data_IF_928913705206
#
_entry.id   IF_928913705206
#
_cell.length_a   1.000
_cell.length_b   1.000
_cell.length_c   1.000
_cell.angle_alpha   90.00
_cell.angle_beta   90.00
_cell.angle_gamma   90.00
#
_symmetry.space_group_name_H-M   'P 1'
#
loop_
_entity.id
_entity.type
_entity.pdbx_description
1 polymer ?
#
# COMPACT_ATOMS: atom_id res chain seq x y z
N UNK A 1 63.85 -16.36 53.73
CA UNK A 1 64.34 -16.00 52.72
C UNK A 1 63.45 -15.22 51.61
N UNK A 2 62.99 -13.71 50.91
CA UNK A 2 62.25 -13.34 50.70
C UNK A 2 61.07 -13.52 49.07
N UNK A 3 59.39 -12.91 50.25
CA UNK A 3 58.70 -12.77 49.03
C UNK A 3 57.90 -11.43 49.68
N UNK A 4 57.25 -10.73 49.19
CA UNK A 4 55.84 -9.89 48.95
C UNK A 4 56.39 -8.23 49.92
N UNK A 5 56.31 -7.63 48.73
CA UNK A 5 55.49 -6.07 48.88
C UNK A 5 54.15 -6.87 48.93
N UNK A 6 53.63 -5.11 48.65
CA UNK A 6 53.29 -4.01 49.86
C UNK A 6 51.92 -3.59 49.83
N UNK A 7 51.59 -3.16 50.72
CA UNK A 7 49.45 -2.50 50.83
C UNK A 7 49.69 -1.41 51.21
N UNK A 8 48.52 -0.43 50.82
CA UNK A 8 47.47 0.72 51.40
C UNK A 8 46.38 0.60 50.57
N UNK A 9 45.31 1.39 51.19
CA UNK A 9 45.03 1.83 52.34
C UNK A 9 44.25 2.88 52.45
N UNK A 10 43.14 2.94 51.84
CA UNK A 10 41.81 3.89 52.32
C UNK A 10 41.59 5.28 52.49
N UNK A 11 40.82 5.69 52.04
CA UNK A 11 40.01 6.88 52.79
C UNK A 11 38.54 7.09 52.05
N UNK A 12 37.20 7.64 53.37
CA UNK A 12 36.11 6.93 52.69
C UNK A 12 35.58 8.77 52.46
N UNK A 13 34.44 8.50 51.79
CA UNK A 13 33.34 9.62 51.23
C UNK A 13 32.10 9.21 51.03
N UNK A 14 31.04 9.40 51.13
CA UNK A 14 29.53 8.88 51.26
C UNK A 14 28.63 9.46 49.58
N UNK A 15 27.71 8.86 49.38
CA UNK A 15 27.28 8.89 47.95
C UNK A 15 26.49 9.63 47.54
N UNK A 16 26.53 10.89 46.49
CA UNK A 16 25.55 11.34 46.01
C UNK A 16 25.19 11.08 44.63
N UNK A 17 23.89 10.61 44.18
CA UNK A 17 22.98 11.50 43.26
C UNK A 17 23.22 9.94 41.30
N UNK A 18 22.51 8.90 42.00
CA UNK A 18 22.03 8.36 40.72
C UNK A 18 20.74 9.01 40.51
N UNK A 19 21.36 8.80 39.14
CA UNK A 19 20.29 9.63 38.05
C UNK A 19 18.92 8.37 38.18
N UNK A 20 17.84 8.68 38.87
CA UNK A 20 16.91 8.27 38.57
C UNK A 20 15.89 8.31 36.70
N UNK A 21 16.38 7.22 35.95
CA UNK A 21 15.37 7.35 34.72
C UNK A 21 13.98 7.37 35.16
N UNK A 22 13.08 8.40 34.65
CA UNK A 22 11.64 8.73 35.15
C UNK A 22 10.88 7.75 33.96
N UNK A 23 10.95 6.16 34.31
CA UNK A 23 10.03 5.41 33.04
C UNK A 23 8.79 5.72 33.53
N UNK A 24 8.13 6.86 32.58
CA UNK A 24 6.74 6.91 32.91
C UNK A 24 5.64 5.79 32.49
N UNK A 25 5.46 4.76 33.74
CA UNK A 25 4.05 4.05 33.40
C UNK A 25 3.33 4.04 32.04
N UNK A 26 3.31 3.37 30.92
CA UNK A 26 2.35 3.52 30.71
C UNK A 26 1.35 2.58 31.04
N UNK A 27 0.23 3.26 31.55
CA UNK A 27 -1.40 2.59 32.53
C UNK A 27 -2.11 1.75 31.04
N UNK A 28 -2.04 0.50 31.41
CA UNK A 28 -2.67 -0.07 30.48
C UNK A 28 -4.05 -0.21 30.56
N UNK A 29 -4.87 0.10 31.54
CA UNK A 29 -6.13 0.37 31.76
C UNK A 29 -6.73 1.97 30.93
N UNK A 30 -5.60 2.42 30.56
CA UNK A 30 -6.20 3.87 29.64
C UNK A 30 -7.09 3.05 28.39
N UNK A 31 -6.51 2.10 27.81
CA UNK A 31 -6.73 1.85 26.57
C UNK A 31 -8.69 1.29 25.94
N UNK A 32 -8.87 1.61 27.17
CA UNK A 32 -10.37 0.93 27.06
C UNK A 32 -11.49 2.26 27.08
N UNK A 33 -11.19 3.29 27.30
CA UNK A 33 -11.67 4.62 27.65
C UNK A 33 -11.93 5.20 25.84
N UNK A 34 -13.00 4.86 24.98
CA UNK A 34 -13.62 5.96 24.25
C UNK A 34 -13.31 7.16 24.85
N UNK A 35 -12.52 7.72 24.08
CA UNK A 35 -12.23 9.51 24.39
C UNK A 35 -13.32 10.06 23.74
N UNK A 36 -13.99 10.87 24.65
CA UNK A 36 -15.02 11.77 24.80
C UNK A 36 -15.26 12.78 24.48
N UNK A 37 -14.46 12.72 23.02
CA UNK A 37 -13.63 14.22 22.01
C UNK A 37 -14.53 13.57 20.82
N UNK A 38 -15.82 14.27 19.98
CA UNK A 38 -16.16 13.45 18.97
C UNK A 38 -15.55 13.33 18.09
N UNK A 39 -15.25 12.21 18.00
CA UNK A 39 -14.52 11.43 16.85
C UNK A 39 -14.81 11.09 14.99
N UNK A 40 -14.40 12.31 15.16
CA UNK A 40 -15.26 12.99 13.05
C UNK A 40 -14.24 11.72 12.58
N UNK A 41 -14.41 10.33 12.75
CA UNK A 41 -13.90 9.81 12.02
C UNK A 41 -13.40 9.75 10.78
N UNK A 42 -12.17 10.20 9.94
CA UNK A 42 -12.00 10.51 7.99
C UNK A 42 -12.97 9.52 7.26
N UNK A 43 -13.38 10.09 6.05
CA UNK A 43 -13.76 9.00 5.06
C UNK A 43 -13.15 7.90 5.10
N UNK A 44 -12.05 8.38 5.22
CA UNK A 44 -10.66 6.80 4.42
C UNK A 44 -10.68 5.92 5.67
N UNK A 45 -10.77 6.42 6.90
CA UNK A 45 -10.81 5.67 8.46
C UNK A 45 -12.20 4.89 8.52
N UNK A 46 -13.31 5.69 7.83
CA UNK A 46 -14.88 4.74 7.76
C UNK A 46 -14.47 3.63 6.70
N UNK A 47 -14.11 3.93 5.83
CA UNK A 47 -13.97 3.07 4.56
C UNK A 47 -12.94 1.89 4.99
N UNK A 48 -11.61 2.12 5.71
CA UNK A 48 -10.90 1.02 5.73
C UNK A 48 -11.42 -0.04 7.25
N UNK A 49 -12.32 0.70 7.99
CA UNK A 49 -13.03 -0.01 9.38
C UNK A 49 -14.00 -0.77 8.80
N UNK A 50 -14.59 -0.19 7.23
CA UNK A 50 -15.64 -1.15 6.56
C UNK A 50 -15.37 -2.21 6.09
N UNK A 51 -13.71 -2.17 5.22
CA UNK A 51 -13.07 -3.36 4.83
C UNK A 51 -12.82 -4.72 6.18
N UNK A 52 -12.28 -4.05 7.26
CA UNK A 52 -12.12 -4.86 7.95
C UNK A 52 -13.31 -5.92 8.24
N UNK A 53 -14.54 -5.37 8.19
CA UNK A 53 -15.75 -5.93 8.67
C UNK A 53 -16.18 -7.00 7.23
N UNK A 54 -15.55 -6.20 6.44
CA UNK A 54 -16.14 -7.14 4.90
C UNK A 54 -15.20 -8.48 5.25
N UNK A 55 -13.73 -8.27 5.27
CA UNK A 55 -13.24 -9.63 5.32
C UNK A 55 -13.37 -10.43 6.32
N UNK A 56 -13.82 -10.36 7.70
CA UNK A 56 -14.12 -10.74 8.31
C UNK A 56 -15.43 -12.06 7.74
N UNK A 57 -16.81 -11.03 7.18
CA UNK A 57 -18.04 -11.21 6.85
C UNK A 57 -17.71 -12.37 6.06
N UNK A 58 -16.48 -12.18 4.83
CA UNK A 58 -16.36 -12.89 3.58
C UNK A 58 -15.63 -14.25 4.04
N UNK A 59 -14.28 -14.05 5.05
CA UNK A 59 -13.49 -15.21 5.68
C UNK A 59 -15.15 -16.15 6.13
N UNK A 60 -16.03 -15.84 7.06
CA UNK A 60 -16.83 -16.58 7.65
C UNK A 60 -18.28 -17.27 6.45
N UNK A 61 -17.87 -16.72 5.47
CA UNK A 61 -19.55 -17.20 4.41
C UNK A 61 -18.02 -18.13 3.68
N UNK A 62 -16.60 -17.69 3.44
CA UNK A 62 -16.19 -18.75 2.53
C UNK A 62 -16.05 -19.87 3.37
N UNK A 63 -15.68 -20.30 5.05
CA UNK A 63 -15.66 -21.25 5.96
C UNK A 63 -17.13 -21.79 5.36
N UNK A 64 -17.64 -21.62 5.67
CA UNK A 64 -19.37 -21.95 5.31
C UNK A 64 -19.65 -22.78 3.88
N UNK A 65 -19.23 -22.00 2.89
CA UNK A 65 -19.24 -22.61 1.30
C UNK A 65 -18.01 -23.87 1.16
N UNK A 66 -16.87 -23.40 2.13
CA UNK A 66 -15.93 -25.34 1.75
C UNK A 66 -16.60 -26.18 2.90
N UNK A 67 -17.34 -25.91 4.07
CA UNK A 67 -17.55 -26.51 4.70
C UNK A 67 -18.78 -27.63 4.32
N UNK A 68 -20.30 -27.13 3.46
CA UNK A 68 -20.84 -27.20 2.88
C UNK A 68 -20.39 -27.85 1.47
N UNK A 69 -19.37 -27.62 0.60
CA UNK A 69 -18.82 -28.42 -0.63
C UNK A 69 -17.71 -29.53 -0.14
N UNK A 70 -17.62 -29.53 1.41
CA UNK A 70 -16.59 -30.79 1.58
C UNK A 70 -17.97 -32.34 2.00
N UNK A 71 -19.48 -31.33 2.46
CA UNK A 71 -20.14 -32.39 2.71
C UNK A 71 -20.70 -32.52 1.64
N UNK A 72 -20.85 -32.33 0.89
CA UNK A 72 -21.44 -32.59 -0.48
C UNK A 72 -21.11 -33.52 -0.99
N UNK A 73 -19.27 -33.85 -1.07
CA UNK A 73 -18.68 -34.73 -1.30
C UNK A 73 -18.46 -36.12 -0.42
N UNK A 74 -18.89 -36.10 0.78
CA UNK A 74 -18.75 -37.01 1.72
C UNK A 74 -20.15 -37.48 1.78
N UNK A 75 -21.16 -36.93 1.79
CA UNK A 75 -22.45 -37.24 1.79
C UNK A 75 -23.03 -38.16 0.88
N UNK A 76 -23.31 -39.68 1.22
CA UNK A 76 -24.25 -40.41 0.54
C UNK A 76 -25.63 -40.36 0.47
N UNK A 77 -26.16 -39.15 1.48
CA UNK A 77 -27.76 -39.11 1.26
C UNK A 77 -28.13 -38.06 0.72
N UNK A 78 -28.79 -38.21 -0.49
CA UNK A 78 -29.36 -37.57 -1.53
C UNK A 78 -30.04 -36.34 -0.72
N UNK A 79 -30.95 -35.84 0.55
CA UNK A 79 -31.39 -34.74 0.91
C UNK A 79 -30.15 -34.16 1.61
N UNK A 80 -29.55 -34.66 2.63
CA UNK A 80 -28.63 -33.93 3.36
C UNK A 80 -27.53 -33.46 2.11
N UNK A 81 -27.20 -34.06 0.82
CA UNK A 81 -26.63 -33.18 -0.26
C UNK A 81 -27.22 -32.08 -1.45
N UNK A 82 -28.54 -32.51 -1.31
CA UNK A 82 -29.15 -31.54 -1.91
C UNK A 82 -29.10 -30.25 -0.90
N UNK A 83 -29.21 -30.43 0.18
CA UNK A 83 -29.37 -29.18 1.18
C UNK A 83 -27.93 -28.56 1.13
N UNK A 84 -27.43 -29.31 1.53
CA UNK A 84 -25.43 -29.05 1.73
C UNK A 84 -25.10 -28.12 -0.24
N UNK A 85 -25.79 -28.43 -0.78
CA UNK A 85 -25.34 -27.54 -2.42
C UNK A 85 -26.07 -26.09 -2.53
N UNK A 86 -27.03 -26.47 -2.04
CA UNK A 86 -28.22 -25.28 -1.77
C UNK A 86 -27.55 -24.27 -0.76
N UNK A 87 -26.77 -24.76 0.50
CA UNK A 87 -26.39 -23.72 1.54
C UNK A 87 -24.84 -23.50 0.97
N UNK A 88 -23.90 -23.95 0.04
CA UNK A 88 -23.15 -23.88 -0.62
C UNK A 88 -22.79 -22.63 -2.06
N UNK A 89 -24.12 -22.40 -2.47
CA UNK A 89 -24.48 -21.50 -3.58
C UNK A 89 -25.09 -20.43 -2.36
N UNK A 90 -25.64 -20.17 -1.64
CA UNK A 90 -26.32 -19.33 -1.25
C UNK A 90 -25.07 -18.48 -0.52
N UNK A 91 -24.16 -19.29 0.33
CA UNK A 91 -22.57 -18.48 0.65
C UNK A 91 -21.80 -17.72 -0.11
N UNK A 92 -21.75 -18.82 -1.49
CA UNK A 92 -20.75 -17.99 -2.52
C UNK A 92 -21.71 -16.55 -3.05
N UNK A 93 -23.25 -16.82 -3.04
CA UNK A 93 -23.86 -15.64 -3.87
C UNK A 93 -23.85 -14.38 -2.85
N UNK A 94 -23.61 -15.04 -1.23
CA UNK A 94 -23.08 -13.30 -0.20
C UNK A 94 -21.31 -13.21 -0.56
N UNK A 95 -21.16 -13.73 -0.22
CA UNK A 95 -19.37 -13.90 -0.79
C UNK A 95 -19.26 -12.47 -2.13
N UNK A 96 -20.04 -13.36 -2.97
CA UNK A 96 -20.06 -11.84 -4.12
C UNK A 96 -20.72 -10.63 -3.85
N UNK A 97 -21.51 -10.56 -3.30
CA UNK A 97 -22.33 -8.95 -2.78
C UNK A 97 -21.07 -8.43 -1.90
N UNK A 98 -20.48 -9.16 -1.03
CA UNK A 98 -19.56 -8.34 0.17
C UNK A 98 -18.45 -8.06 -0.91
N UNK A 99 -17.72 -8.71 -1.88
CA UNK A 99 -16.82 -8.20 -2.74
C UNK A 99 -17.16 -7.77 -3.48
N UNK A 100 -18.60 -6.96 -4.44
CA UNK A 100 -18.90 -6.08 -4.57
C UNK A 100 -19.40 -5.02 -4.22
N UNK A 101 -19.31 -5.21 -2.45
CA UNK A 101 -19.15 -3.85 -1.92
C UNK A 101 -17.85 -3.53 -1.35
N UNK A 102 -16.75 -4.29 -1.28
CA UNK A 102 -15.40 -4.03 -1.36
C UNK A 102 -15.05 -3.22 -2.55
N UNK A 103 -15.13 -3.77 -3.29
CA UNK A 103 -14.95 -2.95 -5.01
C UNK A 103 -15.82 -1.77 -4.92
N UNK A 104 -16.57 -1.49 -4.47
CA UNK A 104 -17.40 0.04 -4.22
C UNK A 104 -16.23 0.76 -3.13
N UNK A 105 -16.05 0.03 -1.98
CA UNK A 105 -14.59 0.66 -1.11
C UNK A 105 -13.52 0.84 -2.02
N UNK A 106 -13.30 0.01 -2.76
CA UNK A 106 -12.17 0.33 -3.61
C UNK A 106 -12.20 1.47 -4.42
N UNK A 107 -13.44 1.28 -5.06
CA UNK A 107 -13.78 2.36 -6.14
C UNK A 107 -13.75 4.30 -5.61
N UNK A 108 -13.77 3.93 -4.39
CA UNK A 108 -14.02 5.52 -3.29
C UNK A 108 -12.69 6.23 -3.66
N UNK A 109 -12.41 6.93 -4.40
CA UNK A 109 -11.06 7.24 -4.78
C UNK A 109 -11.30 9.04 -4.33
N UNK A 110 -12.33 9.73 -4.35
CA UNK A 110 -12.36 10.79 -3.45
C UNK A 110 -11.76 10.85 -1.77
N UNK A 111 -11.88 9.87 -0.85
CA UNK A 111 -11.40 9.90 -0.07
C UNK A 111 -9.99 10.02 0.24
N UNK A 112 -9.31 10.04 -1.02
CA UNK A 112 -7.59 9.88 -1.16
C UNK A 112 -7.09 11.10 -1.70
N UNK A 113 -8.34 12.02 -2.33
CA UNK A 113 -7.34 13.34 -2.84
C UNK A 113 -8.28 14.48 -2.35
N UNK A 114 -7.42 15.74 -2.48
CA UNK A 114 -7.16 16.89 -1.72
C UNK A 114 -8.48 17.45 -2.04
N UNK A 115 -9.65 17.96 -1.23
CA UNK A 115 -11.06 18.25 -1.37
C UNK A 115 -10.85 19.71 -2.34
N UNK A 116 -9.98 20.22 -2.19
CA UNK A 116 -9.95 21.35 -2.72
C UNK A 116 -9.20 21.93 -4.66
N UNK A 117 -9.01 20.83 -4.94
CA UNK A 117 -8.62 20.30 -6.30
C UNK A 117 -9.02 19.14 -7.26
N UNK A 118 -10.52 19.11 -6.42
CA UNK A 118 -11.39 17.73 -7.37
C UNK A 118 -11.70 18.50 -8.46
N UNK A 119 -11.58 19.51 -8.98
CA UNK A 119 -11.92 20.09 -10.49
C UNK A 119 -11.08 20.33 -11.34
N UNK A 120 -10.15 20.68 -11.44
CA UNK A 120 -8.04 21.36 -11.82
C UNK A 120 -8.20 19.86 -12.29
N UNK A 121 -7.49 18.97 -11.51
CA UNK A 121 -6.57 18.07 -12.05
C UNK A 121 -7.10 16.48 -11.98
N UNK A 122 -7.20 15.49 -12.85
CA UNK A 122 -7.77 13.64 -12.89
C UNK A 122 -7.00 13.03 -11.70
N UNK A 123 -7.89 12.73 -11.17
CA UNK A 123 -7.65 11.82 -9.63
C UNK A 123 -6.74 10.62 -9.78
N UNK A 124 -5.47 10.38 -8.99
CA UNK A 124 -4.94 9.35 -8.91
C UNK A 124 -5.43 8.40 -8.63
N UNK A 125 -5.60 7.11 -8.74
CA UNK A 125 -5.91 5.83 -8.34
C UNK A 125 -5.10 5.14 -7.39
N UNK A 126 -5.44 5.33 -6.18
CA UNK A 126 -4.18 4.72 -5.14
C UNK A 126 -4.87 3.29 -5.04
N UNK A 127 -4.44 2.43 -4.62
CA UNK A 127 -4.85 0.86 -4.10
C UNK A 127 -4.91 0.90 -2.92
N UNK A 128 -5.84 -0.31 -1.76
CA UNK A 128 -6.11 -0.40 -1.03
C UNK A 128 -4.48 -1.05 0.05
N UNK A 129 -4.56 -0.64 1.13
CA UNK A 129 -3.91 -1.95 2.02
C UNK A 129 -4.41 -3.11 2.42
N UNK A 130 -3.61 -4.14 2.14
CA UNK A 130 -3.90 -5.45 2.49
C UNK A 130 -4.59 -5.44 4.47
N UNK A 131 -5.57 -6.18 5.06
CA UNK A 131 -5.11 -6.06 6.38
C UNK A 131 -4.98 -7.86 6.44
N UNK A 132 -4.75 -7.98 7.55
CA UNK A 132 -3.99 -8.80 9.14
C UNK A 132 -5.36 -8.94 9.92
N UNK A 133 -4.90 -10.34 10.54
CA UNK A 133 -5.54 -10.88 11.77
C UNK A 133 -5.19 -10.66 12.78
N UNK A 134 -4.92 -9.87 14.17
CA UNK A 134 -4.59 -10.36 15.41
C UNK A 134 -3.77 -11.67 15.36
N UNK A 135 -2.49 -11.80 15.09
CA UNK A 135 -1.51 -12.49 15.97
C UNK A 135 -1.13 -12.14 17.37
N UNK A 136 -1.08 -13.56 18.35
CA UNK A 136 -0.04 -13.48 19.17
C UNK A 136 1.27 -14.32 19.00
N UNK A 137 2.28 -13.58 19.46
CA UNK A 137 3.96 -14.44 19.48
C UNK A 137 4.12 -14.67 20.63
N UNK A 138 3.96 -14.20 21.51
CA UNK A 138 3.97 -14.43 23.13
C UNK A 138 4.42 -15.85 23.20
N UNK A 139 3.36 -17.03 23.47
CA UNK A 139 3.15 -17.87 23.55
C UNK A 139 4.15 -18.57 22.96
N UNK A 140 4.36 -18.98 21.48
CA UNK A 140 4.96 -19.21 20.26
C UNK A 140 6.60 -18.84 20.48
N UNK A 141 6.72 -17.43 21.12
CA UNK A 141 8.38 -17.33 21.11
C UNK A 141 8.68 -17.91 22.81
N UNK A 142 7.82 -17.73 23.51
CA UNK A 142 7.87 -18.26 24.94
C UNK A 142 8.87 -19.78 25.04
N UNK A 143 7.94 -20.57 24.29
CA UNK A 143 7.75 -21.79 24.53
C UNK A 143 8.98 -22.59 22.92
N UNK A 144 9.40 -21.36 22.19
CA UNK A 144 10.55 -21.67 21.32
C UNK A 144 11.80 -21.49 22.16
N UNK A 145 11.59 -20.15 22.95
CA UNK A 145 13.15 -19.86 23.85
C UNK A 145 12.92 -21.39 25.04
N UNK A 146 12.19 -21.87 25.97
CA UNK A 146 12.16 -22.68 26.48
C UNK A 146 12.49 -24.00 25.71
N UNK A 147 12.27 -24.26 24.93
CA UNK A 147 12.56 -25.96 24.37
C UNK A 147 13.48 -25.58 23.53
N UNK A 148 13.72 -24.56 22.71
CA UNK A 148 15.17 -25.18 21.86
C UNK A 148 16.65 -24.38 22.26
N UNK A 149 16.03 -23.33 23.46
CA UNK A 149 17.45 -22.51 23.76
C UNK A 149 17.27 -22.95 25.19
N UNK A 150 16.62 -23.52 26.07
CA UNK A 150 16.79 -23.99 27.11
C UNK A 150 16.94 -22.97 28.31
N UNK A 151 16.49 -21.32 27.64
CA UNK A 151 16.43 -20.45 28.53
C UNK A 151 15.51 -20.17 29.17
N UNK A 152 15.33 -19.48 30.36
CA UNK A 152 14.30 -18.99 31.09
C UNK A 152 13.41 -17.94 29.98
N UNK A 153 12.75 -17.83 29.68
CA UNK A 153 11.53 -16.56 29.09
C UNK A 153 11.27 -15.68 29.64
N UNK A 154 11.18 -15.55 30.63
CA UNK A 154 11.24 -14.40 31.58
C UNK A 154 11.78 -13.25 31.47
N UNK A 155 13.40 -13.52 31.02
CA UNK A 155 14.19 -12.84 30.69
C UNK A 155 14.43 -11.81 29.35
N UNK A 156 13.14 -12.27 28.14
CA UNK A 156 12.98 -11.61 27.18
C UNK A 156 11.27 -11.32 26.94
N UNK A 157 11.00 -10.88 27.81
CA UNK A 157 9.54 -11.09 27.92
C UNK A 157 9.44 -9.18 27.88
N UNK A 158 9.63 -8.79 27.84
CA UNK A 158 9.57 -7.51 27.73
C UNK A 158 10.05 -7.38 25.98
N UNK A 159 11.10 -7.61 26.06
CA UNK A 159 11.13 -7.77 24.04
C UNK A 159 10.31 -7.97 23.18
N UNK A 160 9.58 -9.81 23.87
CA UNK A 160 8.80 -9.87 23.03
C UNK A 160 7.52 -9.27 23.32
N UNK A 161 7.26 -8.71 24.39
CA UNK A 161 5.91 -7.47 24.30
C UNK A 161 6.08 -6.44 22.82
N UNK A 162 7.70 -5.90 23.42
CA UNK A 162 7.65 -4.93 22.22
C UNK A 162 7.32 -5.29 20.83
N UNK A 163 7.91 -6.54 20.32
CA UNK A 163 7.75 -7.09 19.28
C UNK A 163 5.98 -7.42 18.90
N UNK A 164 5.74 -7.69 19.80
CA UNK A 164 4.21 -7.99 20.14
C UNK A 164 3.60 -6.74 19.31
N UNK A 165 3.48 -5.54 19.97
CA UNK A 165 3.12 -4.08 19.98
C UNK A 165 3.47 -3.51 18.48
N UNK A 166 4.84 -4.10 18.01
CA UNK A 166 5.38 -3.38 16.48
C UNK A 166 3.81 -4.26 15.28
N UNK A 167 3.70 -5.41 15.67
CA UNK A 167 3.33 -6.47 14.78
C UNK A 167 2.08 -5.99 14.76
N UNK A 168 1.27 -5.37 16.10
CA UNK A 168 -0.31 -4.76 16.23
C UNK A 168 -0.30 -3.34 15.81
N UNK A 169 0.53 -2.42 15.27
CA UNK A 169 1.03 -1.61 15.14
C UNK A 169 0.60 -1.47 13.17
N UNK A 170 1.27 -3.05 12.78
CA UNK A 170 0.59 -2.82 11.39
C UNK A 170 -0.34 -2.76 10.95
N UNK A 171 -1.67 -3.07 11.66
CA UNK A 171 -3.02 -2.97 11.45
C UNK A 171 -3.61 -1.58 11.45
N UNK A 172 -2.81 -0.62 11.93
CA UNK A 172 -3.29 0.94 12.26
C UNK A 172 -2.55 1.65 11.50
N UNK A 173 -1.79 1.41 10.59
CA UNK A 173 -0.73 2.51 10.61
C UNK A 173 -1.32 4.08 9.72
N UNK A 174 -0.78 4.67 10.28
CA UNK A 174 -1.23 6.22 9.87
C UNK A 174 -0.82 6.47 8.07
N UNK A 175 -1.30 7.42 7.61
CA UNK A 175 -1.10 7.72 6.11
C UNK A 175 -0.29 8.80 5.35
N UNK A 176 1.25 8.38 6.29
CA UNK A 176 1.93 9.37 6.19
C UNK A 176 3.63 8.65 6.43
N UNK A 177 4.56 9.29 6.56
CA UNK A 177 5.72 9.04 6.63
C UNK A 177 6.08 8.13 7.54
N UNK A 178 5.05 8.54 8.70
CA UNK A 178 5.41 7.94 10.24
C UNK A 178 5.02 6.31 9.66
N UNK A 179 4.01 6.33 9.47
CA UNK A 179 3.49 5.16 8.77
C UNK A 179 4.26 3.86 8.23
N UNK A 180 4.98 4.59 6.81
CA UNK A 180 5.99 3.99 6.42
C UNK A 180 7.24 3.47 7.30
N UNK A 181 7.26 4.25 8.16
CA UNK A 181 8.53 4.00 8.62
C UNK A 181 8.11 2.90 9.65
N UNK A 182 6.76 2.84 10.41
CA UNK A 182 6.39 2.08 11.19
C UNK A 182 6.65 0.29 10.40
N UNK A 183 6.02 0.63 9.43
CA UNK A 183 6.05 -1.05 8.63
C UNK A 183 7.41 -1.27 7.96
N UNK A 184 8.23 -0.39 8.07
CA UNK A 184 10.03 -0.70 8.01
C UNK A 184 10.22 -1.18 9.27
N UNK A 185 10.20 -0.41 10.01
CA UNK A 185 10.65 -1.22 11.75
C UNK A 185 10.05 -1.91 12.08
N UNK A 186 8.60 -2.76 11.59
CA UNK A 186 8.18 -4.15 11.65
C UNK A 186 9.14 -5.38 10.74
N UNK A 187 9.09 -4.67 9.33
CA UNK A 187 10.22 -5.77 8.58
C UNK A 187 11.05 -5.96 9.06
N UNK A 188 11.84 -4.85 9.37
CA UNK A 188 13.74 -5.16 9.74
C UNK A 188 13.56 -5.93 10.95
N UNK A 189 12.94 -5.92 12.29
CA UNK A 189 12.46 -6.36 13.38
C UNK A 189 12.06 -8.23 12.87
N UNK A 190 11.18 -8.34 12.09
CA UNK A 190 11.10 -9.71 11.82
C UNK A 190 11.89 -10.27 10.86
N UNK A 191 12.96 -9.41 10.14
CA UNK A 191 14.38 -10.75 9.77
C UNK A 191 15.24 -10.63 9.82
N UNK A 192 15.55 -9.84 11.98
CA UNK A 192 16.26 -10.32 12.54
C UNK A 192 15.99 -11.13 13.66
N UNK A 193 14.25 -11.46 13.89
CA UNK A 193 13.44 -12.23 14.85
C UNK A 193 13.23 -13.67 14.00
N UNK A 194 13.40 -13.16 12.53
CA UNK A 194 12.89 -14.98 12.43
C UNK A 194 13.98 -15.61 12.09
N UNK A 195 15.34 -14.91 11.96
CA UNK A 195 16.65 -16.07 11.71
C UNK A 195 17.14 -16.48 13.38
N UNK A 196 16.10 -16.14 14.34
CA UNK A 196 16.16 -16.85 15.83
C UNK A 196 15.14 -18.01 15.89
N UNK A 197 13.90 -16.88 16.51
CA UNK A 197 12.55 -17.50 16.45
C UNK A 197 11.76 -18.30 15.39
N UNK A 198 11.84 -18.11 14.57
CA UNK A 198 11.08 -18.40 13.43
C UNK A 198 11.89 -19.05 11.91
N UNK A 199 12.27 -20.30 12.19
CA UNK A 199 13.12 -20.73 11.66
C UNK A 199 12.41 -21.98 11.32
N UNK A 200 12.94 -21.99 9.61
CA UNK A 200 11.64 -23.48 9.08
C UNK A 200 11.91 -25.43 9.76
N UNK A 201 13.02 -25.13 10.73
CA UNK A 201 13.13 -26.51 11.55
C UNK A 201 12.69 -26.12 12.75
N UNK A 202 12.38 -25.20 13.26
CA UNK A 202 11.16 -25.19 14.48
C UNK A 202 10.00 -24.78 13.90
N UNK A 203 9.35 -26.05 15.24
CA UNK A 203 7.68 -25.21 15.01
C UNK A 203 7.75 -24.55 15.76
N UNK A 204 7.27 -23.16 15.42
CA UNK A 204 6.99 -21.82 16.00
C UNK A 204 5.69 -21.71 16.09
N UNK A 205 4.84 -22.46 15.34
CA UNK A 205 3.43 -22.30 15.59
C UNK A 205 2.61 -20.84 14.91
N UNK A 206 3.20 -20.45 14.25
CA UNK A 206 2.63 -18.63 13.69
C UNK A 206 2.40 -19.10 12.71
N UNK A 207 0.71 -18.90 12.66
CA UNK A 207 0.30 -18.87 11.36
C UNK A 207 -0.30 -17.21 10.84
N UNK A 208 0.64 -16.52 10.16
CA UNK A 208 0.27 -15.26 9.41
C UNK A 208 -1.14 -15.33 8.45
N UNK A 209 -2.06 -14.72 9.01
CA UNK A 209 -3.23 -14.30 8.04
C UNK A 209 -3.56 -12.75 7.45
N UNK A 210 -3.45 -12.45 6.00
CA UNK A 210 -3.86 -11.51 5.60
C UNK A 210 -4.92 -11.84 4.57
N UNK A 211 -5.46 -10.46 4.51
CA UNK A 211 -6.72 -10.67 3.63
C UNK A 211 -6.00 -9.89 2.53
N UNK A 212 -6.41 -10.35 1.02
CA UNK A 212 -6.46 -9.79 -0.03
C UNK A 212 -6.96 -8.56 -0.54
N UNK A 213 -6.45 -7.76 -0.91
CA UNK A 213 -6.90 -6.16 -0.48
C UNK A 213 -7.79 -5.86 -2.29
N UNK A 214 -7.54 -7.19 -3.08
CA UNK A 214 -8.96 -7.32 -4.09
C UNK A 214 -10.27 -7.62 -3.58
N UNK A 215 -10.08 -8.69 -2.97
CA UNK A 215 -11.40 -10.26 -3.06
C UNK A 215 -11.87 -9.86 -1.65
N UNK A 216 -10.55 -9.63 -0.50
CA UNK A 216 -11.25 -9.87 0.93
C UNK A 216 -11.07 -10.88 1.36
N UNK A 217 -10.72 -12.41 0.51
CA UNK A 217 -10.36 -13.89 1.28
C UNK A 217 -9.11 -13.86 1.94
N UNK A 218 -8.90 -14.32 2.75
CA UNK A 218 -8.08 -14.76 3.88
C UNK A 218 -6.81 -15.64 2.92
N UNK A 219 -5.51 -15.47 3.30
CA UNK A 219 -4.95 -16.45 3.19
C UNK A 219 -3.76 -16.60 4.66
N UNK A 220 -3.59 -18.02 4.60
CA UNK A 220 -3.07 -18.67 6.37
C UNK A 220 -1.93 -18.88 5.98
N UNK A 221 -0.91 -18.43 6.33
CA UNK A 221 0.99 -18.87 5.97
C UNK A 221 1.21 -18.92 7.41
N UNK A 222 2.35 -19.72 7.33
CA UNK A 222 3.38 -19.95 8.56
C UNK A 222 4.66 -19.46 7.68
N UNK A 223 4.93 -18.81 6.50
CA UNK A 223 6.23 -18.00 6.06
C UNK A 223 6.04 -16.74 6.44
N UNK A 224 7.55 -16.47 6.87
CA UNK A 224 8.05 -15.30 7.30
C UNK A 224 7.86 -13.90 5.81
N UNK A 225 8.24 -15.56 4.70
CA UNK A 225 8.40 -14.76 3.44
C UNK A 225 7.25 -14.17 2.81
N UNK A 226 5.95 -14.58 3.24
CA UNK A 226 4.90 -14.07 3.04
C UNK A 226 4.58 -13.02 4.08
N UNK A 227 4.82 -12.87 5.71
CA UNK A 227 4.17 -12.00 5.83
C UNK A 227 5.11 -10.70 5.78
N UNK A 228 6.17 -10.67 5.66
CA UNK A 228 7.51 -9.85 4.91
C UNK A 228 6.85 -9.20 3.57
N UNK A 229 6.32 -10.11 2.41
CA UNK A 229 6.02 -9.42 0.87
C UNK A 229 4.36 -8.80 1.61
N UNK A 230 3.88 -8.81 2.21
CA UNK A 230 2.21 -8.47 2.63
C UNK A 230 2.63 -6.80 3.35
N UNK A 231 3.71 -6.78 4.48
CA UNK A 231 4.31 -5.30 4.46
C UNK A 231 5.34 -4.73 3.18
N UNK A 232 6.03 -5.21 2.60
CA UNK A 232 5.97 -4.77 1.48
C UNK A 232 5.19 -3.84 0.23
N UNK A 233 3.81 -4.97 0.62
CA UNK A 233 2.74 -4.93 -0.02
C UNK A 233 1.99 -3.32 0.41
N UNK A 234 2.17 -3.25 1.75
CA UNK A 234 1.73 -1.99 2.23
C UNK A 234 2.09 -1.00 2.12
N UNK A 235 3.46 -0.59 1.90
CA UNK A 235 4.09 0.36 1.81
C UNK A 235 3.86 0.77 0.56
N UNK A 236 4.46 -0.08 -0.66
CA UNK A 236 4.00 0.95 -1.74
C UNK A 236 2.18 1.57 -2.33
N UNK A 237 1.28 0.28 -1.28
CA UNK A 237 -0.28 0.99 -1.29
C UNK A 237 -0.42 2.25 -0.23
N UNK A 238 0.58 2.54 0.70
CA UNK A 238 1.33 3.86 1.87
C UNK A 238 1.37 4.76 0.53
N UNK A 239 2.44 4.58 -0.29
CA UNK A 239 2.84 5.35 -0.91
C UNK A 239 1.97 6.04 -2.06
N UNK A 240 1.05 4.96 -2.33
CA UNK A 240 0.17 5.68 -3.62
C UNK A 240 -0.87 6.68 -2.95
N UNK A 241 -1.11 6.16 -1.81
CA UNK A 241 -2.31 7.07 -1.28
C UNK A 241 -1.72 8.72 -0.85
N UNK A 242 -0.88 8.28 -0.24
CA UNK A 242 0.35 9.63 0.16
C UNK A 242 0.38 10.53 -1.22
N UNK A 243 0.73 9.50 -2.49
CA UNK A 243 0.71 10.66 -3.77
C UNK A 243 -0.55 10.89 -4.14
N UNK A 244 -1.89 10.79 -4.03
CA UNK A 244 -2.84 11.06 -4.16
C UNK A 244 -3.45 11.85 -3.16
N UNK A 245 -2.55 11.93 -2.87
CA UNK A 245 -3.10 13.53 -0.86
C UNK A 245 -2.44 14.64 -1.45
N UNK A 246 -1.37 14.87 -2.26
CA UNK A 246 -1.02 15.38 -2.59
C UNK A 246 -1.13 17.19 -3.31
N UNK A 247 -0.90 18.19 -3.10
CA UNK A 247 -1.05 19.05 -3.60
C UNK A 247 -0.12 19.60 -4.77
N UNK A 248 -0.95 18.40 -6.46
CA UNK A 248 -0.55 18.78 -7.54
C UNK A 248 -0.22 20.10 -7.96
N UNK A 249 -1.32 20.76 -7.55
CA UNK A 249 -1.27 22.66 -8.23
C UNK A 249 -0.30 23.11 -7.66
N UNK A 250 1.17 23.00 -6.99
CA UNK A 250 2.07 23.33 -6.32
C UNK A 250 3.60 22.41 -7.10
N UNK A 251 4.26 22.74 -7.37
CA UNK A 251 5.88 22.34 -7.98
C UNK A 251 6.29 21.80 -6.99
N UNK A 252 6.22 21.91 -6.02
CA UNK A 252 7.01 20.87 -4.39
C UNK A 252 5.49 19.68 -4.06
N UNK A 253 4.35 20.13 -4.35
CA UNK A 253 3.71 18.60 -3.74
C UNK A 253 3.64 17.87 -4.84
N UNK A 254 3.53 18.72 -6.55
CA UNK A 254 3.42 17.35 -7.64
C UNK A 254 5.33 16.91 -7.09
N UNK A 255 5.89 17.47 -6.83
CA UNK A 255 7.47 16.95 -7.17
C UNK A 255 7.14 15.44 -5.93
N UNK A 256 6.46 15.70 -4.49
CA UNK A 256 6.28 14.92 -3.79
C UNK A 256 5.57 13.43 -4.06
N UNK A 257 4.53 13.83 -4.86
CA UNK A 257 3.67 13.13 -5.24
C UNK A 257 4.39 12.01 -6.87
N UNK A 258 5.34 12.78 -7.20
CA UNK A 258 6.35 11.64 -7.59
C UNK A 258 6.93 10.48 -7.06
N UNK A 259 7.69 11.17 -6.29
CA UNK A 259 8.80 10.44 -5.17
C UNK A 259 7.99 9.78 -4.69
N UNK A 260 6.77 9.90 -4.39
CA UNK A 260 6.00 9.08 -3.19
C UNK A 260 5.70 7.67 -4.37
N UNK A 261 4.98 8.09 -5.50
CA UNK A 261 4.83 6.98 -6.70
C UNK A 261 5.75 6.46 -7.15
N UNK A 262 7.60 6.55 -6.99
CA UNK A 262 8.62 6.22 -7.03
C UNK A 262 8.99 4.86 -6.12
N UNK A 263 9.01 5.46 -5.33
CA UNK A 263 8.67 4.28 -3.77
C UNK A 263 8.27 3.51 -3.86
N UNK A 264 7.04 3.67 -4.35
CA UNK A 264 5.70 3.04 -4.48
C UNK A 264 5.63 2.11 -5.39
N UNK A 265 6.72 2.55 -6.62
CA UNK A 265 7.36 1.27 -7.61
C UNK A 265 8.15 0.89 -7.69
N UNK A 266 9.43 1.10 -6.70
CA UNK A 266 10.53 0.11 -6.63
C UNK A 266 10.15 -1.18 -5.46
N UNK A 267 8.59 -0.67 -4.48
CA UNK A 267 8.22 -1.95 -3.10
C UNK A 267 7.87 -2.63 -4.20
N UNK A 268 7.16 -2.68 -5.47
CA UNK A 268 6.59 -3.50 -6.33
C UNK A 268 7.45 -4.42 -6.94
N UNK A 269 8.00 -3.52 -7.42
CA UNK A 269 9.35 -4.13 -8.25
C UNK A 269 10.25 -5.04 -7.53
N UNK A 270 10.72 -4.74 -5.94
CA UNK A 270 10.78 -5.35 -5.07
C UNK A 270 10.28 -6.73 -4.66
N UNK A 271 9.00 -6.53 -5.00
CA UNK A 271 8.13 -7.97 -4.49
C UNK A 271 8.32 -8.62 -5.96
N UNK A 272 8.40 -8.31 -7.08
CA UNK A 272 8.21 -9.07 -8.33
C UNK A 272 9.44 -10.10 -8.13
N UNK A 273 10.60 -9.76 -7.70
CA UNK A 273 12.12 -10.25 -7.70
C UNK A 273 12.16 -11.35 -6.89
N UNK A 274 11.70 -11.07 -5.36
CA UNK A 274 12.37 -11.26 -4.63
C UNK A 274 11.09 -12.45 -3.85
N UNK A 275 9.58 -12.29 -4.14
CA UNK A 275 8.24 -12.89 -4.08
C UNK A 275 7.25 -13.85 -4.80
N UNK A 276 8.20 -14.99 -5.37
CA UNK A 276 7.33 -15.78 -6.34
C UNK A 276 6.93 -16.38 -5.55
N UNK A 277 5.15 -17.26 -6.58
CA UNK A 277 4.53 -17.59 -6.20
C UNK A 277 3.24 -17.08 -4.75
N UNK A 278 2.85 -16.29 -5.13
CA UNK A 278 1.62 -15.73 -4.37
C UNK A 278 0.36 -16.34 -3.97
N UNK A 279 -0.02 -16.41 -2.64
CA UNK A 279 -1.26 -17.21 -2.19
C UNK A 279 -2.31 -16.45 -2.25
N UNK A 280 -2.19 -15.01 -2.91
CA UNK A 280 -2.78 -14.26 -2.69
C UNK A 280 -2.97 -13.59 -4.42
N UNK A 281 -4.52 -13.12 -5.06
CA UNK A 281 -4.62 -12.55 -5.80
C UNK A 281 -3.97 -11.56 -6.10
N UNK A 282 -3.88 -10.12 -4.73
CA UNK A 282 -3.21 -9.22 -4.97
C UNK A 282 -1.70 -8.92 -5.42
N UNK A 283 -1.52 -10.09 -4.70
CA UNK A 283 0.40 -9.96 -5.15
C UNK A 283 0.44 -11.09 -6.65
N UNK A 284 -0.36 -11.43 -7.33
CA UNK A 284 -0.03 -12.16 -8.26
C UNK A 284 1.08 -11.42 -9.11
N UNK A 285 1.74 -11.66 -10.06
CA UNK A 285 2.60 -11.42 -10.89
C UNK A 285 2.27 -10.54 -12.50
N UNK A 286 0.91 -10.95 -12.60
CA UNK A 286 -0.04 -10.12 -13.52
C UNK A 286 -0.65 -8.84 -12.86
N UNK A 287 -1.39 -8.84 -11.81
CA UNK A 287 -1.75 -7.76 -10.79
C UNK A 287 -0.58 -6.92 -10.67
N UNK A 288 0.52 -7.86 -9.70
CA UNK A 288 1.83 -6.53 -9.57
C UNK A 288 2.53 -5.47 -10.69
N UNK A 289 2.13 -6.11 -11.93
CA UNK A 289 2.55 -5.87 -12.88
C UNK A 289 2.07 -4.48 -13.61
N UNK A 290 0.67 -4.93 -13.23
CA UNK A 290 -0.55 -3.56 -13.97
C UNK A 290 -0.38 -2.59 -12.41
N UNK A 291 -0.07 -2.79 -11.80
CA UNK A 291 0.11 -1.81 -10.32
C UNK A 291 0.82 -0.85 -10.58
N UNK A 292 2.40 -2.04 -10.86
CA UNK A 292 3.92 -0.77 -11.38
C UNK A 292 3.77 -0.25 -12.27
N UNK A 293 2.92 -0.32 -13.64
CA UNK A 293 2.80 0.40 -14.70
C UNK A 293 1.46 1.27 -14.65
N UNK A 294 0.45 0.82 -13.66
CA UNK A 294 -0.41 2.15 -12.86
C UNK A 294 0.29 2.97 -12.40
N UNK A 295 1.44 2.84 -11.38
CA UNK A 295 1.99 3.74 -10.84
C UNK A 295 2.89 4.83 -11.43
N UNK A 296 3.60 4.10 -12.99
CA UNK A 296 4.80 4.48 -13.66
C UNK A 296 4.26 5.54 -14.66
N UNK A 297 2.51 4.87 -15.16
CA UNK A 297 1.62 6.07 -15.75
C UNK A 297 1.30 7.45 -15.12
N UNK A 298 0.83 7.39 -13.41
CA UNK A 298 0.42 7.99 -13.07
C UNK A 298 1.55 9.07 -12.51
N UNK A 299 2.79 8.49 -12.30
CA UNK A 299 4.57 9.15 -12.11
C UNK A 299 4.59 10.38 -13.72
N UNK A 300 4.23 9.61 -14.55
CA UNK A 300 4.49 10.49 -15.73
C UNK A 300 3.46 11.55 -16.02
N UNK A 301 2.38 11.67 -15.52
CA UNK A 301 1.05 12.46 -15.41
C UNK A 301 1.63 13.30 -14.89
N UNK A 302 1.77 13.06 -13.45
CA UNK A 302 2.30 13.98 -12.86
C UNK A 302 3.44 14.73 -13.00
N UNK A 303 4.53 14.27 -13.39
CA UNK A 303 5.82 15.19 -14.38
C UNK A 303 5.47 16.06 -15.02
N UNK A 304 4.57 15.51 -15.81
CA UNK A 304 3.58 16.64 -16.64
C UNK A 304 3.04 17.75 -16.23
N UNK A 305 2.19 17.35 -15.49
CA UNK A 305 1.35 18.09 -14.11
C UNK A 305 2.42 19.53 -13.89
N UNK A 306 3.54 19.10 -13.00
CA UNK A 306 4.32 20.00 -12.62
C UNK A 306 4.58 21.05 -13.17
N UNK A 307 5.56 19.77 -14.92
CA UNK A 307 5.97 20.91 -16.11
C UNK A 307 5.17 22.34 -16.51
N UNK A 308 3.70 21.56 -16.67
CA UNK A 308 2.63 22.92 -17.00
C UNK A 308 2.80 24.06 -15.95
N UNK A 309 2.93 24.21 -14.92
CA UNK A 309 3.02 24.83 -13.56
C UNK A 309 4.25 25.75 -13.90
N UNK A 310 4.93 25.44 -14.60
CA UNK A 310 6.54 26.63 -14.58
C UNK A 310 6.37 26.89 -16.13
N UNK A 311 5.20 26.47 -17.06
CA UNK A 311 5.61 26.71 -18.35
C UNK A 311 4.60 27.98 -18.86
N UNK A 312 5.78 28.16 -19.45
CA UNK A 312 5.19 29.79 -20.38
C UNK A 312 4.83 29.48 -22.00
N UNK A 313 3.44 29.30 -22.51
CA UNK A 313 2.90 29.25 -23.87
C UNK A 313 2.92 30.26 -24.57
N UNK A 314 4.65 30.96 -24.28
CA UNK A 314 4.58 31.94 -25.52
C UNK A 314 5.11 31.53 -27.15
N UNK A 315 6.09 30.81 -26.82
CA UNK A 315 6.62 29.81 -27.72
C UNK A 315 6.27 29.27 -28.60
N UNK A 316 6.59 28.58 -29.58
CA UNK A 316 6.05 27.58 -30.64
C UNK A 316 6.54 26.22 -30.17
N UNK A 317 8.02 26.73 -29.77
CA UNK A 317 8.64 25.33 -29.01
C UNK A 317 8.06 25.07 -27.88
N UNK A 318 7.91 25.66 -27.17
CA UNK A 318 7.06 24.76 -25.97
C UNK A 318 5.81 24.57 -25.87
N UNK A 319 5.24 25.13 -27.12
CA UNK A 319 3.53 24.42 -27.43
C UNK A 319 4.04 22.82 -27.86
N UNK A 320 5.24 22.84 -28.53
CA UNK A 320 5.53 21.20 -29.45
C UNK A 320 5.48 20.75 -28.31
N UNK A 321 6.84 20.88 -27.58
CA UNK A 321 7.29 20.29 -26.94
C UNK A 321 6.13 19.75 -25.20
N UNK A 322 5.20 20.50 -25.42
CA UNK A 322 4.20 20.10 -24.47
C UNK A 322 3.15 19.07 -25.54
N UNK A 323 3.02 19.22 -26.20
CA UNK A 323 2.56 18.13 -27.12
C UNK A 323 2.81 17.05 -27.08
N UNK A 324 4.21 16.36 -27.64
CA UNK A 324 5.10 15.31 -27.55
C UNK A 324 5.30 14.80 -25.87
N UNK A 325 4.85 15.97 -24.40
CA UNK A 325 4.95 15.22 -23.15
C UNK A 325 4.01 14.62 -23.03
N UNK A 326 2.40 15.58 -23.77
CA UNK A 326 1.48 15.01 -23.40
C UNK A 326 1.00 13.47 -23.91
N UNK A 327 1.78 14.02 -25.28
CA UNK A 327 1.91 12.27 -25.94
C UNK A 327 1.94 11.11 -25.26
N UNK A 328 3.42 11.13 -24.41
CA UNK A 328 4.47 10.25 -24.02
C UNK A 328 3.62 9.71 -22.77
N UNK A 329 2.41 10.61 -22.10
CA UNK A 329 1.76 10.57 -21.01
C UNK A 329 0.47 8.93 -21.29
N UNK A 330 -0.11 9.63 -22.45
CA UNK A 330 -1.05 8.49 -23.29
C UNK A 330 -0.55 7.15 -23.24
N UNK A 331 0.80 7.65 -23.90
CA UNK A 331 1.50 6.34 -24.62
C UNK A 331 1.78 5.45 -23.13
N UNK A 332 2.04 5.46 -22.05
CA UNK A 332 2.08 4.93 -20.83
C UNK A 332 0.74 4.60 -20.28
N UNK A 333 -0.32 5.26 -20.57
CA UNK A 333 -1.85 4.43 -20.45
C UNK A 333 -2.18 3.41 -21.04
N UNK A 334 -1.53 3.23 -22.85
CA UNK A 334 -1.85 2.48 -23.90
C UNK A 334 -1.69 1.19 -23.69
N UNK A 335 -0.86 0.93 -22.86
CA UNK A 335 -0.53 -0.75 -22.46
C UNK A 335 -1.58 -0.99 -21.15
N UNK A 336 -1.83 -0.38 -20.51
CA UNK A 336 -3.09 -0.37 -19.52
C UNK A 336 -4.34 -1.04 -20.50
N UNK A 337 -4.71 -0.17 -20.84
CA UNK A 337 -5.94 0.48 -21.94
C UNK A 337 -5.74 -1.15 -22.22
N UNK A 338 -4.93 -1.58 -23.05
CA UNK A 338 -5.27 -2.92 -24.42
C UNK A 338 -5.72 -3.85 -22.80
N UNK A 339 -4.73 -4.17 -21.90
CA UNK A 339 -5.44 -5.17 -20.89
C UNK A 339 -6.40 -4.86 -20.23
N UNK A 340 -7.30 -4.04 -20.23
CA UNK A 340 -7.92 -3.70 -19.32
C UNK A 340 -9.57 -4.17 -20.37
N UNK A 341 -8.88 -3.83 -21.66
CA UNK A 341 -9.92 -4.36 -23.13
C UNK A 341 -9.96 -5.80 -23.46
N UNK A 342 -9.24 -6.29 -23.58
CA UNK A 342 -8.63 -7.86 -23.60
C UNK A 342 -9.50 -8.65 -22.43
N UNK A 343 -9.99 -7.78 -21.69
CA UNK A 343 -10.43 -8.84 -20.08
C UNK A 343 -9.82 -9.56 -19.74
N UNK A 344 -8.45 -9.82 -19.71
CA UNK A 344 -7.67 -10.63 -19.19
C UNK A 344 -7.69 -10.46 -17.89
N UNK A 345 -7.69 -9.34 -17.34
CA UNK A 345 -7.75 -8.77 -15.88
C UNK A 345 -9.39 -8.88 -15.17
N UNK A 346 -10.58 -9.22 -15.98
CA UNK A 346 -11.85 -9.22 -15.60
C UNK A 346 -11.74 -10.16 -14.26
N UNK A 347 -12.24 -9.44 -13.19
CA UNK A 347 -12.59 -9.93 -11.79
C UNK A 347 -11.52 -9.61 -10.99
N UNK A 348 -10.17 -8.94 -11.47
CA UNK A 348 -8.79 -8.51 -10.56
C UNK A 348 -8.74 -6.99 -10.01
N UNK A 349 -10.17 -6.33 -11.14
CA UNK A 349 -9.88 -4.97 -10.94
C UNK A 349 -11.11 -4.43 -10.95
N UNK A 350 -11.51 -3.74 -9.63
CA UNK A 350 -12.65 -2.36 -10.01
C UNK A 350 -12.96 -2.06 -11.03
N UNK A 351 -14.43 -1.80 -11.52
CA UNK A 351 -15.01 -1.23 -12.77
C UNK A 351 -14.52 -0.09 -13.18
N UNK A 352 -14.44 0.74 -11.77
CA UNK A 352 -13.92 2.81 -11.96
C UNK A 352 -12.22 2.34 -12.13
N UNK A 353 -11.76 1.39 -11.96
CA UNK A 353 -10.12 1.38 -12.13
C UNK A 353 -9.84 1.78 -14.15
N UNK A 354 -10.64 0.35 -14.42
CA UNK A 354 -11.05 -0.21 -15.97
C UNK A 354 -11.63 1.48 -16.63
N UNK A 355 -12.30 2.17 -15.81
CA UNK A 355 -12.79 3.35 -16.76
C UNK A 355 -12.18 4.67 -16.84
N UNK A 356 -11.36 4.70 -15.72
CA UNK A 356 -10.17 5.80 -15.05
C UNK A 356 -8.91 5.47 -16.36
N UNK A 357 -8.86 4.11 -16.49
CA UNK A 357 -7.52 3.85 -16.97
C UNK A 357 -7.49 4.50 -19.12
N UNK A 358 -8.89 3.74 -19.00
CA UNK A 358 -9.96 4.45 -20.55
C UNK A 358 -9.83 5.91 -20.35
N UNK A 359 -10.14 6.37 -19.71
CA UNK A 359 -10.62 8.06 -19.91
C UNK A 359 -9.26 8.61 -19.91
N UNK A 360 -8.10 7.98 -19.13
CA UNK A 360 -6.97 8.89 -19.20
C UNK A 360 -6.38 9.09 -20.10
N UNK A 361 -6.37 7.70 -20.96
CA UNK A 361 -5.84 7.34 -21.99
C UNK A 361 -5.92 8.66 -23.41
N UNK A 362 -7.80 8.50 -23.25
CA UNK A 362 -8.64 8.98 -24.58
C UNK A 362 -7.73 10.81 -23.80
N UNK A 363 -8.31 11.29 -22.84
CA UNK A 363 -7.76 12.63 -22.23
C UNK A 363 -6.32 13.31 -22.58
N UNK A 364 -5.34 12.32 -22.48
CA UNK A 364 -3.96 13.03 -23.05
C UNK A 364 -4.15 12.68 -24.01
N UNK A 365 -4.39 11.64 -24.79
CA UNK A 365 -4.38 11.63 -26.50
C UNK A 365 -4.91 12.84 -27.07
N UNK A 366 -6.21 13.05 -26.34
CA UNK A 366 -6.83 14.40 -27.01
C UNK A 366 -6.41 15.84 -26.65
N UNK A 367 -5.78 15.88 -25.58
CA UNK A 367 -4.82 17.01 -25.06
C UNK A 367 -3.39 17.21 -26.17
N UNK A 368 -2.73 16.03 -26.47
CA UNK A 368 -1.70 15.67 -26.90
C UNK A 368 -2.37 16.93 -28.09
N UNK A 369 -3.33 16.68 -29.27
CA UNK A 369 -3.90 16.68 -30.58
C UNK A 369 -3.87 18.16 -30.30
N UNK A 370 -4.69 18.66 -29.12
CA UNK A 370 -4.76 19.98 -28.93
C UNK A 370 -3.79 21.22 -28.80
N UNK A 371 -2.61 20.64 -28.62
CA UNK A 371 -1.12 21.41 -27.99
C UNK A 371 -0.49 21.14 -29.80
N UNK A 372 -0.71 20.37 -30.64
CA UNK A 372 -0.43 20.10 -31.60
C UNK A 372 -1.30 21.09 -32.70
N UNK A 373 -2.43 21.16 -32.35
CA UNK A 373 -3.31 22.02 -33.94
C UNK A 373 -2.77 23.14 -33.00
N UNK A 374 -2.82 24.01 -31.49
CA UNK A 374 -2.12 25.55 -31.22
C UNK A 374 -1.24 25.73 -31.83
N UNK A 375 0.43 24.32 -31.49
CA UNK A 375 1.50 24.55 -32.37
C UNK A 375 1.50 25.26 -33.82
N UNK A 376 0.58 24.18 -34.84
CA UNK A 376 0.08 24.68 -36.33
C UNK A 376 -0.39 26.04 -36.11
N UNK A 377 -1.07 26.57 -35.34
CA UNK A 377 -1.90 28.02 -35.65
C UNK A 377 -1.03 29.35 -35.44
N UNK A 378 -0.42 28.78 -34.40
CA UNK A 378 1.04 29.98 -33.89
C UNK A 378 1.85 29.81 -35.39
N UNK A 379 2.21 29.10 -35.78
CA UNK A 379 3.32 28.39 -37.23
C UNK A 379 2.71 29.25 -38.12
N UNK A 380 1.07 29.09 -38.43
CA UNK A 380 0.36 29.67 -39.44
C UNK A 380 0.83 31.19 -39.64
N UNK A 381 0.21 31.78 -38.20
CA UNK A 381 0.32 33.08 -37.90
C UNK A 381 1.55 33.47 -38.22
N UNK A 382 2.93 33.27 -37.97
CA UNK A 382 3.62 33.74 -37.82
C UNK A 382 4.39 33.79 -39.50
N UNK A 383 3.83 32.94 -40.34
CA UNK A 383 4.54 32.21 -41.17
C UNK A 383 3.10 33.55 -42.55
N UNK A 384 2.35 34.05 -41.82
CA UNK A 384 0.96 35.04 -42.69
C UNK A 384 1.60 36.39 -42.41
N UNK A 385 2.36 36.60 -41.56
CA UNK A 385 3.14 38.43 -41.68
C UNK A 385 4.35 38.37 -42.72
N UNK A 386 3.65 40.03 -43.85
CA UNK A 386 4.27 39.57 -44.94
C UNK A 386 6.02 39.93 -44.78
N UNK A 387 6.73 40.09 -45.11
CA UNK A 387 8.34 39.94 -44.94
C UNK A 387 7.88 41.81 -45.07
N UNK A 388 8.99 42.58 -43.79
CA UNK A 388 9.15 43.96 -43.66
C UNK A 388 10.36 44.08 -45.00
N UNK A 389 9.90 44.39 -45.92
CA UNK A 389 11.03 44.87 -46.85
C UNK A 389 11.76 45.80 -46.32
N UNK A 390 12.74 45.45 -45.60
CA UNK A 390 14.06 46.77 -45.36
C UNK A 390 14.48 46.99 -46.70
N UNK A 391 13.74 47.69 -47.10
CA UNK A 391 13.92 48.49 -48.59
C UNK A 391 15.11 50.04 -47.89
N UNK A 392 15.86 50.01 -47.03
CA UNK A 392 15.81 51.53 -46.77
C UNK A 392 16.87 52.39 -48.01
N UNK A 393 16.41 52.87 -48.66
CA UNK A 393 16.72 53.94 -49.46
C UNK A 393 18.13 54.29 -49.09
N UNK A 394 19.47 53.76 -49.49
CA UNK A 394 20.34 54.84 -49.94
C UNK A 394 20.57 55.50 -51.49
N UNK A 395 20.01 56.59 -51.70
CA UNK A 395 20.44 57.42 -52.31
C UNK A 395 20.57 58.76 -51.63
#
# INVERSE_FOLDING_TARGET
MSAKEASSGSEAGEPGAAAKSARKRINLEALGRQSSIGDVSTLRTKLQSRRAQLNVEIEKEDKFHQGSKRLVRASSDHKARDQAQLEASFAESKIRVHQAELAKINSSLQAYQQEGLRSSQPPLIPFALKTTARLSVVSSFTDTISGHYHMDPAALLDQIYEFQELRYAVSNVTRDESGVESLLEYHNQLQLVSKRLIHPKLRHGLAFIWYDAINGLPAVQQSVTFEKACIIFNIAALHSQMAAQEDRSTVAGASRAVASLEKGIGALEYMKDRFSNSPTLDMSDELLSFLSDLLRAQAQEVRWEREQLEMKRTEPSTIIDAAHKTKSVAECYSPLKELVEDNSMKGYLPECWISYVKVKEAHYKALAHYYAALAHDHLASACSEPPTLYFKNHI
#
